data_IF_183231214586
#
_entry.id   IF_183231214586
#
_cell.length_a   1.000
_cell.length_b   1.000
_cell.length_c   1.000
_cell.angle_alpha   90.00
_cell.angle_beta   90.00
_cell.angle_gamma   90.00
#
_symmetry.space_group_name_H-M   'P 1'
#
loop_
_entity.id
_entity.type
_entity.pdbx_description
1 polymer ?
#
# COMPACT_ATOMS: atom_id res chain seq x y z
N UNK A 1 -18.85 18.95 -11.60
CA UNK A 1 -17.39 19.74 -11.24
C UNK A 1 -17.10 20.31 -12.80
N UNK A 2 -16.92 21.27 -12.60
CA UNK A 2 -16.60 21.68 -14.10
C UNK A 2 -15.23 22.39 -14.05
N UNK A 3 -13.86 21.57 -14.48
CA UNK A 3 -12.49 22.00 -14.10
C UNK A 3 -11.82 22.85 -15.57
N UNK A 4 -12.10 24.43 -15.37
CA UNK A 4 -11.24 24.93 -17.05
C UNK A 4 -10.16 24.38 -17.00
N UNK A 5 -9.96 24.90 -18.68
CA UNK A 5 -8.20 24.52 -19.03
C UNK A 5 -7.20 25.19 -17.85
N UNK A 6 -6.64 24.86 -17.00
CA UNK A 6 -5.91 25.09 -16.30
C UNK A 6 -4.15 25.08 -16.94
N UNK A 7 -3.31 25.78 -16.68
CA UNK A 7 -1.76 26.11 -16.54
C UNK A 7 -1.10 25.82 -15.64
N UNK A 8 -0.37 24.59 -15.47
CA UNK A 8 0.63 23.93 -14.65
C UNK A 8 1.75 25.52 -14.15
N UNK A 9 1.86 25.99 -12.71
CA UNK A 9 2.75 26.83 -12.43
C UNK A 9 4.18 26.26 -11.70
N UNK A 10 4.97 26.09 -12.51
CA UNK A 10 6.21 25.60 -12.41
C UNK A 10 6.98 26.13 -10.55
N UNK A 11 7.87 25.36 -10.42
CA UNK A 11 8.42 25.44 -8.84
C UNK A 11 7.89 25.85 -7.74
N UNK A 12 6.91 25.14 -7.67
CA UNK A 12 5.88 24.77 -6.85
C UNK A 12 6.72 23.79 -5.94
N UNK A 13 6.23 24.39 -4.66
CA UNK A 13 7.12 23.22 -3.42
C UNK A 13 5.67 22.76 -3.01
N UNK A 14 5.20 21.59 -2.64
CA UNK A 14 4.02 20.72 -1.93
C UNK A 14 4.84 19.73 -1.43
N UNK A 15 3.73 20.05 0.16
CA UNK A 15 3.92 18.87 1.24
C UNK A 15 2.64 17.88 0.56
N UNK A 16 3.14 16.86 0.74
CA UNK A 16 1.92 15.44 0.87
C UNK A 16 2.06 15.53 2.03
N UNK A 17 1.44 14.23 2.71
CA UNK A 17 0.65 13.77 3.86
C UNK A 17 1.50 12.05 3.56
N UNK A 18 1.91 11.99 4.95
CA UNK A 18 2.61 10.53 5.08
C UNK A 18 2.09 9.54 4.61
N UNK A 19 3.06 8.85 4.19
CA UNK A 19 2.43 7.28 3.64
C UNK A 19 1.62 7.03 4.30
N UNK A 20 0.02 6.19 3.56
CA UNK A 20 -0.66 5.40 4.44
C UNK A 20 0.11 4.07 4.52
N UNK A 21 0.85 3.53 4.09
CA UNK A 21 1.05 1.85 3.80
C UNK A 21 1.95 2.26 4.87
N UNK A 22 2.75 3.13 5.73
CA UNK A 22 3.77 3.21 6.83
C UNK A 22 3.06 3.45 7.85
N UNK A 23 1.91 4.57 7.75
CA UNK A 23 1.17 5.15 8.24
C UNK A 23 0.42 3.74 9.68
N UNK A 24 -0.38 3.12 8.28
CA UNK A 24 -0.87 2.16 9.05
C UNK A 24 -0.93 0.73 10.02
N UNK A 25 0.84 0.53 9.68
CA UNK A 25 1.96 -0.03 9.90
C UNK A 25 2.52 0.26 11.74
N UNK A 26 2.57 1.84 11.79
CA UNK A 26 3.37 2.35 12.91
C UNK A 26 1.96 2.47 13.54
N UNK A 27 1.18 2.94 13.68
CA UNK A 27 -0.22 2.54 14.33
C UNK A 27 -0.66 1.59 14.92
N UNK A 28 -0.15 0.09 13.93
CA UNK A 28 -0.28 -0.91 14.98
C UNK A 28 0.96 -1.50 15.60
N UNK A 29 2.37 -1.12 15.19
CA UNK A 29 3.27 -1.22 15.98
C UNK A 29 3.13 -0.42 17.52
N UNK A 30 2.87 1.16 17.36
CA UNK A 30 2.74 2.23 18.36
C UNK A 30 1.85 1.40 19.41
N UNK A 31 0.71 0.95 18.75
CA UNK A 31 -0.45 -0.25 19.78
C UNK A 31 0.29 -1.36 20.40
N UNK A 32 1.01 -1.89 19.61
CA UNK A 32 1.73 -3.07 20.25
C UNK A 32 2.65 -2.78 21.15
N UNK A 33 3.56 -2.76 21.05
CA UNK A 33 5.13 -1.98 21.54
C UNK A 33 5.30 -0.63 22.27
N UNK A 34 4.63 -0.31 21.77
CA UNK A 34 4.12 1.67 22.60
C UNK A 34 5.77 2.24 22.17
N UNK A 35 6.13 3.84 23.02
CA UNK A 35 6.96 4.30 23.05
C UNK A 35 7.28 4.30 21.89
N UNK A 36 6.32 5.10 20.15
CA UNK A 36 6.77 5.38 19.63
C UNK A 36 5.52 6.54 19.03
N UNK A 37 6.57 8.13 18.60
CA UNK A 37 5.42 9.08 18.39
C UNK A 37 5.98 9.40 16.90
N UNK A 38 4.58 9.36 16.69
CA UNK A 38 4.66 9.53 14.99
C UNK A 38 4.28 10.75 14.88
N UNK A 39 5.34 11.30 13.50
CA UNK A 39 5.09 12.45 13.48
C UNK A 39 4.86 12.62 11.55
N UNK A 40 4.37 12.84 10.72
CA UNK A 40 3.89 13.35 9.62
C UNK A 40 2.59 12.21 9.11
N UNK A 41 1.57 11.68 10.04
CA UNK A 41 0.86 10.60 9.71
C UNK A 41 -0.02 10.52 8.52
N UNK A 42 -0.20 9.94 7.90
CA UNK A 42 -1.02 9.85 6.95
C UNK A 42 -2.87 10.21 7.16
N UNK A 43 -2.94 11.45 6.48
CA UNK A 43 -4.73 11.96 6.61
C UNK A 43 -5.57 11.21 6.02
N UNK A 44 -4.96 9.88 5.13
CA UNK A 44 -6.15 9.12 4.32
C UNK A 44 -6.86 8.76 5.23
N UNK A 45 -8.30 8.67 4.94
CA UNK A 45 -9.67 7.96 5.59
C UNK A 45 -8.95 6.50 5.81
N UNK A 46 -8.51 5.54 5.60
CA UNK A 46 -7.67 4.42 5.51
C UNK A 46 -6.86 4.28 7.40
N UNK A 47 -6.11 5.45 7.85
CA UNK A 47 -5.48 5.94 8.60
C UNK A 47 -6.30 6.26 9.55
N UNK A 48 -7.25 7.21 9.10
CA UNK A 48 -8.06 7.97 10.26
C UNK A 48 -8.61 6.82 10.68
N UNK A 49 -9.19 6.19 9.92
CA UNK A 49 -10.17 4.65 10.60
C UNK A 49 -9.93 4.04 10.98
N UNK A 50 -8.51 3.67 10.84
CA UNK A 50 -7.67 2.86 11.91
C UNK A 50 -7.42 3.42 12.95
N UNK A 51 -6.75 5.04 13.15
CA UNK A 51 -6.75 5.11 14.40
C UNK A 51 -7.87 5.23 15.28
N UNK A 52 -9.07 5.68 14.87
CA UNK A 52 -10.06 5.99 15.59
C UNK A 52 -10.68 4.03 16.48
N UNK A 53 -10.47 2.82 15.25
CA UNK A 53 -10.62 1.92 15.37
C UNK A 53 -9.75 0.94 16.79
N UNK A 54 -8.66 1.26 16.52
CA UNK A 54 -7.42 1.54 17.66
C UNK A 54 -8.13 2.14 18.98
N UNK A 55 -8.68 3.20 18.93
CA UNK A 55 -8.54 3.84 20.28
C UNK A 55 -10.26 3.74 20.32
N UNK A 56 -10.98 2.97 19.66
CA UNK A 56 -12.32 2.45 20.24
C UNK A 56 -12.44 1.61 21.19
N UNK A 57 -13.41 2.08 22.04
CA UNK A 57 -13.97 0.97 23.62
C UNK A 57 -15.43 0.26 23.05
N UNK A 58 -16.14 0.11 21.75
CA UNK A 58 -17.09 -0.75 20.97
C UNK A 58 -16.57 -1.88 20.59
N UNK A 59 -17.25 -2.90 21.02
CA UNK A 59 -17.57 -4.62 20.42
C UNK A 59 -17.45 -3.83 19.17
N UNK A 60 -18.19 -3.05 18.78
CA UNK A 60 -18.28 -3.24 17.11
C UNK A 60 -17.93 -2.24 16.30
N UNK A 61 -16.68 -2.37 15.18
CA UNK A 61 -15.86 -1.23 14.78
C UNK A 61 -16.25 -1.55 13.19
N UNK A 62 -17.03 -0.26 12.33
CA UNK A 62 -17.14 0.01 11.78
C UNK A 62 -15.91 0.73 10.88
N UNK A 63 -15.13 0.03 10.06
CA UNK A 63 -14.06 0.52 9.58
C UNK A 63 -14.30 0.99 7.44
N UNK A 64 -15.84 1.23 7.52
CA UNK A 64 -15.90 1.63 6.14
C UNK A 64 -15.15 0.71 4.83
N UNK A 65 -14.57 1.32 3.89
CA UNK A 65 -13.75 0.85 2.99
C UNK A 65 -12.23 0.66 3.25
N UNK A 66 -12.12 0.79 4.47
CA UNK A 66 -10.35 1.00 4.60
C UNK A 66 -9.76 -0.74 4.36
N UNK A 67 -8.97 -0.93 3.80
CA UNK A 67 -9.09 -2.33 3.40
C UNK A 67 -7.70 -2.67 4.25
N UNK A 68 -6.65 -2.38 4.06
CA UNK A 68 -5.70 -2.25 5.23
C UNK A 68 -6.05 -2.26 6.87
N UNK A 69 -6.89 -1.47 7.14
CA UNK A 69 -7.39 -1.47 8.43
C UNK A 69 -8.49 -2.69 8.90
N UNK A 70 -9.21 -3.36 7.84
CA UNK A 70 -9.37 -4.64 7.92
C UNK A 70 -8.66 -5.46 7.69
N UNK A 71 -7.58 -5.92 7.30
CA UNK A 71 -6.63 -6.78 7.32
C UNK A 71 -5.71 -6.39 8.91
N UNK A 72 -5.51 -5.61 8.88
CA UNK A 72 -3.96 -5.35 9.90
C UNK A 72 -5.07 -5.55 11.72
N UNK A 73 -6.16 -4.73 11.88
CA UNK A 73 -7.17 -4.74 13.11
C UNK A 73 -7.11 -6.72 13.57
N UNK A 74 -7.85 -7.52 11.84
CA UNK A 74 -8.41 -8.55 12.44
C UNK A 74 -6.94 -9.25 12.90
N UNK A 75 -5.75 -9.42 12.76
CA UNK A 75 -4.60 -9.79 13.51
C UNK A 75 -4.41 -9.45 15.10
N UNK A 76 -5.02 -7.88 15.11
CA UNK A 76 -4.16 -7.58 16.31
C UNK A 76 -5.42 -7.41 17.10
N UNK A 77 -6.58 -7.79 17.05
CA UNK A 77 -7.93 -8.17 18.28
C UNK A 77 -7.94 -9.35 18.12
N UNK A 78 -7.34 -10.63 17.34
CA UNK A 78 -7.03 -11.64 17.18
C UNK A 78 -6.02 -12.09 18.61
N UNK A 79 -5.60 -11.61 18.80
CA UNK A 79 -4.83 -11.66 19.89
C UNK A 79 -4.78 -10.65 21.69
N UNK A 80 -5.98 -9.77 21.54
CA UNK A 80 -6.32 -9.08 22.37
C UNK A 80 -7.47 -10.05 23.37
N UNK A 81 -6.17 -10.53 24.49
CA UNK A 81 -6.72 -11.88 25.20
C UNK A 81 -8.30 -11.33 26.22
N UNK A 82 -9.19 -11.78 26.09
CA UNK A 82 -10.78 -11.54 26.62
C UNK A 82 -10.96 -10.30 26.43
N UNK A 83 -11.07 -10.10 25.11
CA UNK A 83 -11.66 -8.82 24.25
C UNK A 83 -12.39 -9.94 23.10
N UNK A 84 -13.46 -9.62 23.18
CA UNK A 84 -14.55 -10.00 21.90
C UNK A 84 -14.91 -8.35 21.13
N UNK A 85 -14.22 -8.60 19.54
CA UNK A 85 -14.64 -7.67 18.70
C UNK A 85 -15.14 -8.25 17.53
N UNK A 86 -16.37 -7.40 16.90
CA UNK A 86 -17.03 -7.61 15.44
C UNK A 86 -16.26 -6.25 14.76
N UNK A 87 -15.71 -6.85 13.36
CA UNK A 87 -15.20 -5.90 12.72
C UNK A 87 -15.92 -6.25 11.55
N UNK A 88 -16.69 -5.01 10.98
CA UNK A 88 -17.37 -4.65 9.82
C UNK A 88 -16.72 -3.41 8.64
N UNK A 89 -17.60 -2.96 7.49
CA UNK A 89 -17.65 -1.99 6.69
C UNK A 89 -18.72 -2.03 5.49
N UNK A 90 -18.28 -1.24 4.81
CA UNK A 90 -19.67 -1.06 3.61
C UNK A 90 -19.54 -2.49 3.37
N UNK A 91 -21.33 -2.22 2.34
CA UNK A 91 -21.29 -3.44 1.63
C UNK A 91 -20.34 -3.97 0.53
N UNK A 92 -19.09 -3.14 -0.47
CA UNK A 92 -18.22 -3.54 -0.57
C UNK A 92 -16.99 -4.11 0.12
N UNK A 93 -16.73 -3.83 0.73
CA UNK A 93 -16.08 -4.27 2.03
C UNK A 93 -16.22 -6.00 2.27
N UNK A 94 -17.52 -6.13 2.56
CA UNK A 94 -18.36 -7.63 2.66
C UNK A 94 -17.98 -8.09 1.29
N UNK A 95 -17.79 -7.58 0.56
CA UNK A 95 -17.52 -8.37 -0.37
C UNK A 95 -15.98 -8.78 -0.84
N UNK A 96 -14.99 -8.18 -0.55
CA UNK A 96 -13.76 -8.47 -0.54
C UNK A 96 -12.89 -9.49 0.57
N UNK A 97 -12.77 -10.39 0.18
CA UNK A 97 -12.24 -11.93 0.68
C UNK A 97 -10.73 -11.42 1.05
N UNK A 98 -10.82 -12.35 2.66
CA UNK A 98 -10.29 -12.25 4.16
C UNK A 98 -9.86 -13.60 4.63
N UNK A 99 -10.63 -14.63 3.28
CA UNK A 99 -10.31 -15.92 4.13
C UNK A 99 -9.15 -16.52 4.34
N UNK A 100 -8.17 -16.45 3.28
CA UNK A 100 -6.31 -16.80 3.56
C UNK A 100 -6.21 -16.03 5.04
N UNK A 101 -6.02 -14.85 5.38
CA UNK A 101 -5.21 -14.46 6.88
C UNK A 101 -6.50 -14.91 7.93
N UNK A 102 -7.51 -15.25 7.67
CA UNK A 102 -8.46 -16.16 8.61
C UNK A 102 -8.09 -17.60 8.60
N UNK A 103 -8.06 -18.14 7.91
CA UNK A 103 -7.52 -19.63 8.12
C UNK A 103 -5.87 -19.07 8.17
N UNK A 104 -5.48 -18.73 7.92
CA UNK A 104 -3.82 -18.31 9.01
C UNK A 104 -3.84 -18.11 10.13
N UNK A 105 -4.41 -17.48 10.62
CA UNK A 105 -4.98 -17.18 12.22
C UNK A 105 -5.38 -18.20 12.97
N UNK A 106 -6.37 -18.92 12.32
CA UNK A 106 -7.10 -20.32 12.90
C UNK A 106 -5.85 -21.08 12.99
N UNK A 107 -4.82 -21.08 11.76
CA UNK A 107 -4.31 -22.44 11.86
C UNK A 107 -3.25 -21.75 13.00
N UNK A 108 -2.97 -20.54 13.29
CA UNK A 108 -1.88 -20.02 14.46
C UNK A 108 -2.73 -20.39 16.00
N UNK A 109 -3.84 -20.69 16.08
CA UNK A 109 -5.09 -21.20 17.04
C UNK A 109 -6.02 -19.86 17.76
N UNK A 110 -6.13 -18.58 16.76
CA UNK A 110 -7.20 -17.96 16.51
C UNK A 110 -8.22 -18.17 16.63
N UNK A 111 -10.00 -17.51 17.81
CA UNK A 111 -11.21 -17.40 17.29
C UNK A 111 -11.74 -16.72 16.67
N UNK A 112 -12.10 -16.91 15.45
CA UNK A 112 -12.61 -16.25 14.48
C UNK A 112 -14.24 -16.59 13.82
N UNK A 113 -15.04 -15.97 13.95
CA UNK A 113 -16.18 -16.78 13.16
C UNK A 113 -16.74 -15.52 11.91
N UNK A 114 -17.28 -16.27 10.50
CA UNK A 114 -17.82 -15.51 10.12
C UNK A 114 -19.35 -14.43 10.29
N UNK A 115 -19.79 -13.80 10.32
CA UNK A 115 -21.14 -13.45 11.00
C UNK A 115 -22.11 -13.60 9.72
N UNK A 116 -21.63 -13.74 8.54
CA UNK A 116 -22.70 -13.51 7.47
C UNK A 116 -22.09 -14.43 6.18
N UNK A 117 -20.98 -14.07 5.20
CA UNK A 117 -20.75 -14.99 4.13
C UNK A 117 -19.21 -15.55 4.84
N UNK A 118 -18.92 -16.74 4.69
CA UNK A 118 -18.03 -17.61 4.75
C UNK A 118 -16.78 -16.89 4.08
N UNK A 119 -15.71 -16.70 4.16
CA UNK A 119 -14.18 -15.92 3.86
C UNK A 119 -14.41 -14.31 3.27
N UNK A 120 -15.56 -14.06 3.79
CA UNK A 120 -15.74 -12.63 4.40
C UNK A 120 -16.24 -11.87 5.48
N UNK A 121 -16.03 -10.70 5.60
CA UNK A 121 -16.35 -9.56 6.77
C UNK A 121 -18.01 -9.46 6.38
N UNK A 122 -18.83 -9.71 7.33
CA UNK A 122 -18.01 -9.17 9.35
C UNK A 122 -17.53 -10.06 10.18
N UNK A 123 -16.49 -10.07 10.83
CA UNK A 123 -16.15 -10.97 11.93
C UNK A 123 -16.52 -10.94 13.19
N UNK A 124 -16.48 -11.85 13.86
CA UNK A 124 -16.49 -12.16 15.35
C UNK A 124 -15.35 -12.71 15.23
N UNK A 125 -14.18 -11.54 16.86
CA UNK A 125 -12.99 -11.77 17.02
C UNK A 125 -13.05 -12.13 18.50
N UNK A 126 -12.89 -13.16 18.80
CA UNK A 126 -12.47 -13.24 20.10
C UNK A 126 -10.85 -13.63 20.70
N UNK A 127 -10.31 -12.74 20.94
CA UNK A 127 -8.79 -12.60 21.55
C UNK A 127 -8.45 -13.37 22.53
N UNK A 128 -7.58 -14.25 21.81
CA UNK A 128 -6.57 -14.97 23.10
C UNK A 128 -5.39 -15.32 22.86
N UNK A 129 -4.58 -15.76 24.00
CA UNK A 129 -3.18 -16.35 23.40
C UNK A 129 -3.22 -16.61 22.30
N UNK A 130 -2.00 -16.87 22.06
CA UNK A 130 -1.54 -17.59 20.03
C UNK A 130 -0.49 -18.52 21.13
N UNK A 131 -0.39 -19.71 20.76
CA UNK A 131 0.90 -20.69 20.87
C UNK A 131 1.51 -21.03 19.85
N UNK A 132 0.53 -21.61 18.56
CA UNK A 132 1.46 -21.59 17.47
C UNK A 132 2.44 -20.93 16.97
N UNK A 133 3.08 -21.16 16.33
CA UNK A 133 4.35 -20.65 15.94
C UNK A 133 4.28 -20.32 14.10
N UNK A 134 3.81 -21.46 13.18
CA UNK A 134 3.72 -21.97 12.26
C UNK A 134 2.71 -21.79 11.17
N UNK A 135 2.83 -21.35 9.89
CA UNK A 135 1.74 -20.94 9.26
C UNK A 135 2.17 -20.84 7.59
N UNK A 136 1.26 -21.80 6.70
CA UNK A 136 1.83 -21.82 5.26
C UNK A 136 0.49 -20.88 4.78
N UNK A 137 0.91 -19.97 3.46
CA UNK A 137 0.27 -18.55 3.36
C UNK A 137 0.33 -18.70 1.72
N UNK A 138 -0.60 -18.33 0.51
CA UNK A 138 -0.29 -18.32 -0.52
C UNK A 138 0.91 -16.87 -0.96
N UNK A 139 1.88 -16.86 -1.64
CA UNK A 139 2.53 -15.77 -1.96
C UNK A 139 1.76 -14.92 -3.05
N UNK A 140 0.96 -15.66 -3.83
CA UNK A 140 0.45 -14.62 -4.42
C UNK A 140 -0.99 -13.67 -4.42
N UNK A 141 -1.20 -14.44 -3.17
CA UNK A 141 -2.55 -13.22 -2.41
C UNK A 141 -1.76 -11.82 -1.98
N UNK A 142 -2.73 -10.73 -1.64
CA UNK A 142 -2.45 -9.53 -0.88
C UNK A 142 -1.73 -9.62 -0.25
N UNK A 143 -0.45 -8.59 0.00
CA UNK A 143 0.89 -8.66 0.78
C UNK A 143 -0.13 -7.92 2.34
N UNK A 144 -1.13 -7.33 2.24
CA UNK A 144 -1.68 -6.82 3.62
C UNK A 144 -1.87 -8.31 4.13
N UNK A 145 -2.21 -9.23 4.04
CA UNK A 145 -2.31 -10.63 4.83
C UNK A 145 -1.35 -10.83 5.39
N UNK A 146 -0.25 -11.40 4.70
CA UNK A 146 1.62 -11.67 5.04
C UNK A 146 1.80 -10.17 5.85
N UNK A 147 1.61 -9.29 5.93
CA UNK A 147 2.34 -7.93 6.60
C UNK A 147 1.26 -8.00 8.04
N UNK A 148 -0.40 -8.22 7.98
CA UNK A 148 -0.73 -8.17 9.03
C UNK A 148 -0.24 -9.27 10.15
N UNK A 149 -0.03 -10.94 9.56
CA UNK A 149 0.71 -11.58 10.15
C UNK A 149 1.51 -10.93 10.57
N UNK A 150 2.94 -10.28 10.53
CA UNK A 150 4.11 -10.11 10.59
C UNK A 150 4.01 -9.14 11.55
N UNK A 151 3.34 -8.28 11.64
CA UNK A 151 3.15 -7.37 12.56
C UNK A 151 2.72 -7.62 13.69
N UNK A 152 2.12 -9.41 14.16
CA UNK A 152 1.62 -9.40 15.64
C UNK A 152 2.95 -10.16 15.97
N UNK A 153 3.81 -10.83 14.99
CA UNK A 153 4.45 -11.87 14.99
C UNK A 153 5.85 -11.59 16.14
N UNK A 154 6.05 -10.48 16.70
CA UNK A 154 6.56 -10.19 17.78
C UNK A 154 5.97 -10.05 19.36
N UNK A 155 4.53 -9.78 18.92
CA UNK A 155 4.07 -10.04 20.32
C UNK A 155 3.22 -11.55 21.00
N UNK A 156 4.16 -12.69 19.55
CA UNK A 156 3.26 -14.37 20.18
C UNK A 156 4.46 -14.63 20.56
N UNK A 157 4.36 -15.44 21.51
CA UNK A 157 4.89 -15.94 22.51
C UNK A 157 6.21 -16.57 21.80
N UNK A 158 6.12 -17.30 21.14
CA UNK A 158 6.95 -18.06 20.44
C UNK A 158 7.25 -17.53 18.83
N UNK A 159 7.39 -16.21 19.02
CA UNK A 159 7.51 -15.51 17.75
C UNK A 159 6.46 -15.87 16.51
N UNK A 160 6.70 -15.93 15.28
CA UNK A 160 5.92 -16.35 13.89
C UNK A 160 7.20 -16.47 12.77
N UNK A 161 6.61 -17.93 12.02
CA UNK A 161 7.74 -18.29 11.10
C UNK A 161 6.50 -18.88 10.15
N UNK A 162 6.59 -18.02 8.79
CA UNK A 162 5.84 -17.99 7.67
C UNK A 162 6.15 -18.39 6.59
N UNK A 163 6.28 -19.59 5.98
CA UNK A 163 6.32 -19.78 4.41
C UNK A 163 5.37 -19.36 3.93
N UNK A 164 5.56 -19.11 2.47
CA UNK A 164 5.14 -18.38 1.61
C UNK A 164 5.29 -19.29 0.30
N UNK A 165 4.00 -19.51 -0.16
CA UNK A 165 3.57 -20.78 -1.01
C UNK A 165 3.97 -19.87 -2.35
N UNK A 166 4.54 -20.33 -3.45
CA UNK A 166 4.49 -19.98 -4.69
C UNK A 166 4.88 -18.81 -4.89
N UNK A 167 4.84 -17.67 -5.79
CA UNK A 167 5.56 -16.81 -6.70
C UNK A 167 5.34 -15.54 -5.44
N UNK A 168 5.88 -14.85 -4.87
CA UNK A 168 6.08 -13.59 -4.08
C UNK A 168 5.06 -12.12 -4.87
N UNK A 169 4.05 -11.45 -4.39
CA UNK A 169 3.88 -10.54 -5.05
C UNK A 169 4.10 -9.41 -4.56
N UNK A 170 4.22 -8.27 -4.75
CA UNK A 170 4.10 -6.76 -4.13
C UNK A 170 5.25 -7.23 -3.19
N UNK A 171 6.17 -7.90 -3.24
CA UNK A 171 7.42 -7.70 -2.34
C UNK A 171 7.88 -7.09 -1.29
N UNK A 172 8.04 -5.80 -2.27
CA UNK A 172 8.34 -4.71 -1.65
C UNK A 172 7.34 -4.13 0.11
N UNK A 173 6.01 -4.64 0.11
CA UNK A 173 5.21 -4.41 0.97
C UNK A 173 5.62 -5.09 2.54
N UNK A 174 6.44 -6.51 2.20
CA UNK A 174 6.62 -7.57 2.78
C UNK A 174 8.04 -6.60 3.48
N UNK A 175 8.99 -6.59 2.61
CA UNK A 175 10.20 -5.80 2.87
C UNK A 175 10.16 -4.56 3.98
N UNK A 176 8.90 -3.62 3.83
CA UNK A 176 9.18 -2.96 4.72
C UNK A 176 8.74 -3.12 5.87
N UNK A 177 7.73 -4.02 5.81
CA UNK A 177 7.32 -4.65 7.09
C UNK A 177 8.18 -4.76 8.26
N UNK A 178 9.01 -6.07 7.71
CA UNK A 178 10.07 -6.39 8.20
C UNK A 178 11.28 -5.17 8.85
N UNK A 179 11.27 -4.47 7.48
CA UNK A 179 12.68 -3.59 7.87
C UNK A 179 11.92 -2.41 9.27
N UNK A 180 10.00 -2.27 9.30
CA UNK A 180 10.13 -1.69 10.11
C UNK A 180 9.79 -1.89 11.43
N UNK A 181 9.72 -3.02 11.33
CA UNK A 181 9.95 -4.62 12.91
C UNK A 181 11.19 -4.43 13.35
N UNK A 182 12.37 -4.29 12.49
CA UNK A 182 13.54 -4.18 12.75
C UNK A 182 13.92 -2.97 13.52
N UNK A 183 13.44 -1.70 12.81
CA UNK A 183 13.34 -0.53 13.55
C UNK A 183 13.15 -0.02 14.72
N UNK A 184 12.07 -1.04 14.99
CA UNK A 184 11.45 -0.94 16.61
C UNK A 184 12.01 -2.01 17.41
N UNK A 185 12.95 -3.04 16.76
CA UNK A 185 13.68 -3.47 17.86
C UNK A 185 13.13 -5.19 17.99
N UNK A 186 12.42 -5.61 17.28
CA UNK A 186 11.78 -6.81 16.58
C UNK A 186 12.72 -7.49 15.61
N UNK A 187 13.44 -8.23 16.21
CA UNK A 187 14.48 -9.29 15.03
C UNK A 187 13.67 -9.92 14.52
N UNK A 188 13.96 -9.90 13.10
CA UNK A 188 13.38 -11.12 12.06
C UNK A 188 14.28 -11.51 10.85
N UNK A 189 14.12 -12.45 10.46
CA UNK A 189 15.39 -12.70 9.31
C UNK A 189 13.90 -13.48 7.91
N UNK A 190 14.60 -12.74 6.84
CA UNK A 190 13.74 -13.69 5.45
C UNK A 190 14.74 -14.46 4.77
N UNK A 191 14.85 -15.38 4.72
CA UNK A 191 15.68 -16.58 3.67
C UNK A 191 14.35 -16.99 2.37
N UNK A 192 14.83 -17.33 1.26
CA UNK A 192 13.58 -17.59 0.36
C UNK A 192 12.38 -17.51 0.61
N UNK A 193 11.50 -18.00 0.71
CA UNK A 193 10.40 -18.19 1.22
C UNK A 193 9.83 -18.27 2.47
N UNK A 194 10.88 -18.01 3.20
CA UNK A 194 10.51 -18.28 4.57
C UNK A 194 10.64 -17.05 5.30
N UNK A 195 9.53 -16.23 6.07
CA UNK A 195 9.76 -14.98 6.89
C UNK A 195 9.83 -15.64 8.44
N UNK A 196 10.47 -15.44 9.52
CA UNK A 196 10.91 -14.98 10.83
C UNK A 196 10.78 -14.35 11.69
N UNK A 197 9.28 -14.29 13.05
CA UNK A 197 9.62 -12.83 13.26
C UNK A 197 10.04 -13.74 15.06
N UNK A 198 10.99 -13.14 15.49
CA UNK A 198 11.23 -13.72 16.81
C UNK A 198 10.32 -12.48 18.18
N UNK A 199 10.16 -13.27 19.22
CA UNK A 199 9.64 -12.93 20.19
C UNK A 199 10.19 -11.58 20.44
N UNK A 200 9.27 -10.55 20.82
CA UNK A 200 9.61 -8.99 21.75
C UNK A 200 10.38 -9.64 22.93
N UNK A 201 11.60 -8.89 22.95
CA UNK A 201 12.35 -9.00 24.72
C UNK A 201 12.27 -7.68 24.70
N UNK A 202 11.60 -7.30 25.86
CA UNK A 202 11.50 -5.63 27.03
C UNK A 202 12.97 -5.53 26.62
N UNK A 203 14.11 -6.24 27.32
CA UNK A 203 15.45 -5.69 27.44
C UNK A 203 16.19 -5.27 26.22
N UNK A 204 15.66 -5.65 24.67
CA UNK A 204 15.87 -5.11 23.04
C UNK A 204 15.68 -4.13 22.92
N UNK A 205 14.53 -3.10 23.48
CA UNK A 205 13.84 -2.27 23.32
C UNK A 205 14.53 -1.30 24.19
N UNK A 206 15.50 -0.02 23.23
CA UNK A 206 15.69 1.23 24.19
C UNK A 206 14.52 1.88 24.90
N UNK A 207 14.71 2.26 25.71
CA UNK A 207 13.38 2.76 26.64
C UNK A 207 13.19 4.43 26.89
N UNK A 208 13.82 4.75 25.32
CA UNK A 208 13.91 6.37 25.17
C UNK A 208 12.55 6.32 23.94
N UNK A 209 11.71 7.24 24.27
CA UNK A 209 10.69 7.88 23.22
C UNK A 209 11.49 7.89 21.51
N UNK A 210 10.83 6.81 20.58
CA UNK A 210 11.44 6.45 19.38
C UNK A 210 10.61 7.76 18.56
N UNK A 211 10.94 8.97 18.00
CA UNK A 211 9.97 9.65 16.98
C UNK A 211 10.46 9.19 15.62
N UNK A 212 9.42 8.81 15.37
CA UNK A 212 9.42 8.54 13.92
C UNK A 212 8.38 8.88 12.38
N UNK A 213 9.70 10.15 11.72
CA UNK A 213 9.05 10.62 10.71
C UNK A 213 7.87 9.78 9.76
N UNK A 214 7.37 10.03 9.46
CA UNK A 214 6.30 9.26 8.25
C UNK A 214 7.11 9.73 7.26
N UNK A 215 7.82 9.05 5.87
CA UNK A 215 8.13 9.63 5.09
C UNK A 215 6.65 9.90 3.70
N UNK A 216 6.55 11.28 3.25
CA UNK A 216 6.09 11.23 2.91
C UNK A 216 5.00 9.94 1.52
N UNK A 217 3.88 10.26 0.70
CA UNK A 217 3.20 8.55 0.25
C UNK A 217 3.60 8.69 -1.20
N UNK A 218 4.59 7.95 -2.02
CA UNK A 218 4.83 7.90 -3.18
C UNK A 218 3.72 7.36 -4.06
N UNK A 219 2.65 6.89 -3.93
CA UNK A 219 1.82 6.48 -4.41
C UNK A 219 0.98 7.88 -4.88
N UNK A 220 0.70 8.81 -3.97
CA UNK A 220 0.30 10.02 -4.32
C UNK A 220 1.39 10.75 -4.95
N UNK A 221 2.86 10.35 -4.34
CA UNK A 221 3.58 11.39 -5.43
C UNK A 221 3.16 11.24 -7.56
N UNK A 222 3.31 9.87 -7.53
CA UNK A 222 2.89 9.84 -8.86
C UNK A 222 1.44 10.42 -9.05
N UNK A 223 0.98 11.21 -8.81
CA UNK A 223 -0.01 12.18 -9.76
C UNK A 223 0.77 13.53 -9.83
N UNK A 224 2.15 14.08 -9.42
CA UNK A 224 2.89 15.15 -9.40
C UNK A 224 3.71 14.66 -10.59
N UNK A 225 4.47 13.37 -10.45
CA UNK A 225 5.15 13.43 -11.79
C UNK A 225 4.61 13.22 -13.08
N UNK A 226 3.26 12.94 -13.03
CA UNK A 226 2.47 12.86 -14.21
C UNK A 226 1.98 14.22 -14.50
N UNK A 227 2.18 15.23 -13.68
CA UNK A 227 1.70 16.19 -13.95
C UNK A 227 3.13 17.05 -14.39
N UNK A 228 4.28 16.91 -14.17
CA UNK A 228 5.62 17.23 -14.23
C UNK A 228 6.10 16.66 -15.55
N UNK A 229 4.67 15.41 -15.82
CA UNK A 229 5.50 14.96 -17.19
C UNK A 229 4.72 15.78 -18.30
N UNK A 230 3.62 16.09 -18.38
CA UNK A 230 2.65 16.28 -18.92
C UNK A 230 2.91 17.52 -19.30
N UNK A 231 2.77 18.51 -18.62
CA UNK A 231 3.04 19.88 -18.08
C UNK A 231 4.59 20.60 -18.45
N UNK A 232 5.40 19.49 -18.51
CA UNK A 232 7.16 20.03 -18.59
C UNK A 232 7.37 20.87 -18.09
N UNK A 233 6.88 21.35 -16.55
CA UNK A 233 7.34 21.91 -15.24
C UNK A 233 7.56 21.20 -14.36
N UNK A 234 8.79 21.99 -13.32
CA UNK A 234 9.34 21.32 -12.65
C UNK A 234 8.25 21.63 -11.13
N UNK A 235 9.19 20.59 -10.50
CA UNK A 235 7.72 20.37 -9.42
C UNK A 235 9.08 19.64 -7.81
N UNK A 236 8.76 20.52 -7.28
CA UNK A 236 9.17 20.26 -5.37
C UNK A 236 8.50 19.40 -4.75
N UNK A 237 8.58 18.62 -3.78
CA UNK A 237 8.10 17.37 -2.80
C UNK A 237 8.53 17.50 -1.75
N UNK A 238 7.93 17.69 -0.88
CA UNK A 238 8.78 17.60 0.86
C UNK A 238 8.55 16.60 1.47
N UNK A 239 9.55 16.11 2.41
CA UNK A 239 9.18 15.10 3.10
C UNK A 239 9.59 13.61 2.26
N UNK A 240 10.26 13.51 1.82
CA UNK A 240 10.98 12.17 0.48
C UNK A 240 12.61 12.24 1.23
N UNK A 241 12.52 10.73 0.98
CA UNK A 241 14.16 9.94 1.75
C UNK A 241 14.50 9.65 0.23
N UNK A 242 15.71 9.68 0.49
CA UNK A 242 16.90 8.92 -0.96
C UNK A 242 16.21 7.52 -1.31
N UNK A 243 16.78 6.96 -0.05
CA UNK A 243 16.26 5.66 0.10
C UNK A 243 14.97 5.43 1.17
N UNK A 244 13.96 4.57 0.50
CA UNK A 244 12.89 4.70 0.74
C UNK A 244 12.40 3.54 0.84
N UNK A 245 11.20 2.96 1.67
CA UNK A 245 11.02 2.06 2.40
C UNK A 245 9.59 1.70 1.02
N UNK A 246 9.17 2.60 0.69
CA UNK A 246 7.90 2.37 -0.34
C UNK A 246 8.51 1.58 -1.37
N UNK A 247 8.20 0.64 -1.88
CA UNK A 247 7.77 0.36 -3.19
C UNK A 247 7.27 0.94 -4.29
N UNK A 248 6.70 1.68 -4.52
CA UNK A 248 6.13 2.93 -5.25
C UNK A 248 7.38 4.11 -5.65
N UNK A 249 8.52 3.95 -4.75
CA UNK A 249 9.57 4.91 -5.46
C UNK A 249 10.47 4.68 -6.65
N UNK A 250 10.16 3.10 -7.03
CA UNK A 250 10.62 3.23 -8.55
C UNK A 250 10.03 3.92 -9.67
N UNK A 251 8.72 4.87 -9.08
CA UNK A 251 8.08 5.88 -9.88
C UNK A 251 9.45 6.71 -10.24
N UNK A 252 10.39 6.87 -9.56
CA UNK A 252 11.57 7.64 -10.19
C UNK A 252 12.26 7.45 -11.40
N UNK A 253 12.64 5.81 -11.27
CA UNK A 253 13.01 5.43 -12.74
C UNK A 253 11.91 4.85 -13.92
N UNK A 254 10.85 4.81 -13.48
CA UNK A 254 9.73 4.70 -14.53
C UNK A 254 9.45 6.24 -15.23
N UNK A 255 9.42 6.91 -14.26
CA UNK A 255 9.29 8.46 -15.19
C UNK A 255 10.41 8.79 -15.43
N UNK A 256 12.04 8.54 -15.53
CA UNK A 256 12.85 9.02 -16.12
C UNK A 256 12.97 8.13 -17.89
N UNK A 257 13.05 6.62 -17.42
CA UNK A 257 13.12 5.71 -18.49
C UNK A 257 11.83 6.14 -19.56
N UNK A 258 10.55 6.83 -19.26
CA UNK A 258 9.55 6.72 -20.23
C UNK A 258 9.23 7.65 -20.55
N UNK A 259 9.21 8.70 -19.80
CA UNK A 259 8.71 10.22 -19.66
C UNK A 259 9.79 11.11 -19.18
N UNK A 260 11.06 11.31 -19.35
CA UNK A 260 12.31 12.27 -19.26
C UNK A 260 12.12 13.45 -17.63
N UNK A 261 11.63 12.37 -16.71
CA UNK A 261 11.75 13.20 -15.45
C UNK A 261 12.58 12.94 -14.78
N UNK A 262 13.42 13.63 -14.37
CA UNK A 262 14.67 13.26 -13.69
C UNK A 262 14.13 13.45 -12.27
N UNK A 263 14.88 12.77 -11.62
CA UNK A 263 14.45 13.05 -9.69
C UNK A 263 15.67 13.61 -9.12
N UNK A 264 16.02 14.63 -8.42
CA UNK A 264 17.13 14.95 -7.41
C UNK A 264 16.55 15.01 -6.06
N UNK A 265 17.68 14.22 -5.50
CA UNK A 265 16.56 14.27 -3.95
C UNK A 265 17.69 15.04 -2.98
N UNK A 266 17.00 15.88 -1.93
CA UNK A 266 17.91 16.89 -1.49
C UNK A 266 17.54 15.89 0.08
N UNK A 267 18.89 15.46 0.29
CA UNK A 267 18.71 14.92 2.09
C UNK A 267 18.49 15.95 2.78
N UNK A 268 19.31 16.95 3.03
CA UNK A 268 19.32 18.20 4.30
C UNK A 268 18.10 18.37 4.32
N UNK A 269 16.64 18.73 3.28
CA UNK A 269 15.68 19.18 3.69
C UNK A 269 14.73 18.17 3.19
N UNK A 270 14.81 16.62 3.16
CA UNK A 270 13.89 15.50 3.19
C UNK A 270 13.11 15.68 1.65
N UNK A 271 13.61 16.72 0.15
CA UNK A 271 13.21 17.08 -0.95
C UNK A 271 13.42 16.33 -1.78
N UNK A 272 12.44 15.93 -2.51
CA UNK A 272 12.40 15.66 -4.26
C UNK A 272 11.69 16.60 -5.10
N UNK A 273 12.97 16.86 -6.11
CA UNK A 273 12.67 18.05 -7.18
C UNK A 273 12.61 17.34 -8.30
N UNK A 274 11.44 17.52 -9.28
CA UNK A 274 11.19 16.67 -10.47
C UNK A 274 11.58 17.71 -11.86
N UNK A 275 12.06 17.27 -12.76
CA UNK A 275 12.97 18.46 -13.58
C UNK A 275 12.27 16.98 -14.54
N UNK A 276 11.38 17.55 -15.57
CA UNK A 276 10.98 17.07 -16.95
C UNK A 276 12.75 17.58 -18.05
N UNK A 277 13.07 16.60 -18.56
CA UNK A 277 14.05 16.52 -20.01
C UNK A 277 13.42 16.75 -20.99
N UNK A 278 13.60 18.80 -21.28
CA UNK A 278 13.06 18.94 -22.52
C UNK A 278 13.52 18.36 -24.61
N UNK A 279 14.41 18.00 -23.93
CA UNK A 279 15.00 17.32 -25.26
C UNK A 279 15.30 15.67 -25.44
N UNK A 280 14.04 15.54 -23.96
CA UNK A 280 13.73 13.68 -23.98
C UNK A 280 12.74 13.28 -24.65
N UNK A 281 13.72 12.03 -25.61
CA UNK A 281 12.63 11.35 -26.91
C UNK A 281 11.85 10.24 -26.55
N UNK A 282 10.68 10.05 -26.60
CA UNK A 282 9.80 9.04 -26.12
C UNK A 282 10.02 8.23 -26.75
N UNK A 283 9.71 6.81 -25.77
CA UNK A 283 9.51 5.61 -26.59
C UNK A 283 8.81 5.09 -27.68
N UNK A 284 8.92 4.50 -28.82
CA UNK A 284 7.72 3.87 -29.52
C UNK A 284 7.19 3.01 -28.56
N UNK A 285 7.33 2.56 -27.74
CA UNK A 285 6.63 1.89 -27.07
C UNK A 285 6.94 1.59 -25.75
N UNK A 286 6.09 1.43 -24.73
CA UNK A 286 6.34 1.21 -22.84
C UNK A 286 5.52 -0.31 -22.69
N UNK A 287 6.89 -0.93 -22.50
CA UNK A 287 6.65 -2.37 -22.08
C UNK A 287 7.25 -1.92 -20.27
N UNK A 288 6.23 -2.85 -19.88
CA UNK A 288 6.11 -2.55 -18.33
C UNK A 288 5.67 -3.86 -17.15
N UNK A 289 6.49 -4.28 -16.02
CA UNK A 289 5.88 -5.50 -15.11
C UNK A 289 5.64 -4.23 -14.09
N UNK A 290 4.54 -4.44 -13.48
CA UNK A 290 4.32 -3.68 -12.27
C UNK A 290 4.30 -4.72 -11.30
N UNK A 291 4.37 -5.91 -11.02
CA UNK A 291 3.75 -6.62 -9.99
C UNK A 291 4.38 -6.28 -8.43
N UNK A 292 5.39 -5.40 -8.80
CA UNK A 292 5.71 -5.03 -7.59
C UNK A 292 5.52 -3.52 -7.07
N UNK A 293 4.81 -2.85 -7.91
CA UNK A 293 4.45 -1.91 -7.39
C UNK A 293 2.77 -1.08 -8.16
N UNK A 294 1.76 -2.19 -8.60
CA UNK A 294 0.54 -1.79 -9.47
C UNK A 294 -0.11 -0.80 -8.85
N UNK A 295 0.26 -0.25 -7.55
CA UNK A 295 -0.66 0.80 -7.15
C UNK A 295 -0.69 1.77 -7.98
N UNK A 296 0.13 2.13 -8.20
CA UNK A 296 1.06 3.61 -9.18
C UNK A 296 0.34 3.77 -10.81
N UNK A 297 0.03 2.00 -11.57
CA UNK A 297 0.00 1.17 -12.53
C UNK A 297 -1.44 3.01 -13.55
N UNK A 298 -2.03 3.13 -12.40
CA UNK A 298 -3.45 4.08 -13.01
C UNK A 298 -2.45 5.36 -13.45
N UNK A 299 -1.60 6.41 -12.60
CA UNK A 299 -1.38 7.42 -13.08
C UNK A 299 -0.19 7.32 -13.97
N UNK A 300 0.53 6.15 -14.50
CA UNK A 300 1.36 5.58 -15.03
C UNK A 300 0.61 5.47 -16.85
N UNK A 301 -0.46 4.58 -17.06
CA UNK A 301 -1.42 4.74 -17.77
C UNK A 301 -1.64 5.87 -18.23
N UNK A 302 -2.34 7.02 -17.08
CA UNK A 302 -2.87 8.17 -17.46
C UNK A 302 -1.89 8.89 -18.35
N UNK A 303 -0.46 9.00 -18.19
CA UNK A 303 0.63 9.89 -18.18
C UNK A 303 1.00 8.96 -19.68
N UNK A 304 1.20 8.16 -20.23
CA UNK A 304 1.59 7.68 -21.20
C UNK A 304 -0.02 7.66 -21.92
N UNK A 305 -0.82 7.93 -21.83
CA UNK A 305 -1.99 8.02 -22.70
C UNK A 305 -2.12 9.87 -23.06
N UNK A 306 -1.65 10.85 -22.51
CA UNK A 306 -1.66 12.11 -22.49
C UNK A 306 -0.59 12.33 -22.95
N UNK A 307 0.69 11.97 -23.18
CA UNK A 307 1.64 12.11 -24.24
C UNK A 307 1.42 11.18 -25.16
N UNK A 308 0.36 10.33 -25.88
CA UNK A 308 0.36 9.32 -26.80
C UNK A 308 1.32 7.86 -26.80
N UNK A 309 2.34 8.12 -26.10
CA UNK A 309 3.11 6.88 -25.96
C UNK A 309 2.42 4.96 -25.79
N UNK A 310 1.83 4.37 -26.67
CA UNK A 310 1.94 3.33 -26.35
C UNK A 310 2.27 2.26 -25.94
N UNK A 311 1.47 1.80 -25.00
CA UNK A 311 1.78 1.12 -23.22
C UNK A 311 1.04 -0.71 -23.58
N UNK A 312 2.29 -1.46 -22.89
CA UNK A 312 1.41 -3.27 -22.58
C UNK A 312 2.13 -2.68 -21.20
N UNK A 313 1.46 -2.90 -20.00
CA UNK A 313 1.32 -3.37 -18.66
C UNK A 313 1.02 -4.62 -17.70
N UNK A 314 2.12 -5.06 -17.08
CA UNK A 314 1.46 -6.61 -17.45
C UNK A 314 1.63 -6.05 -15.22
N UNK A 315 1.58 -7.33 -14.33
CA UNK A 315 1.70 -7.57 -12.56
C UNK A 315 0.45 -7.29 -12.29
N UNK A 316 -0.90 -6.80 -12.71
CA UNK A 316 -1.69 -5.79 -12.41
C UNK A 316 -2.71 -7.13 -11.89
N UNK A 317 -2.81 -7.98 -11.41
CA UNK A 317 -4.07 -8.71 -11.13
C UNK A 317 -4.48 -8.58 -9.89
N UNK A 318 -3.70 -7.85 -9.13
CA UNK A 318 -4.22 -7.43 -7.34
C UNK A 318 -5.29 -6.48 -7.63
N UNK A 319 -5.31 -5.65 -8.67
CA UNK A 319 -6.42 -4.39 -8.93
C UNK A 319 -7.57 -4.72 -8.83
N UNK A 320 -7.60 -5.98 -9.57
CA UNK A 320 -9.31 -6.17 -9.10
C UNK A 320 -10.66 -6.88 -8.24
N UNK A 321 -9.02 -6.80 -7.10
CA UNK A 321 -10.08 -7.23 -5.87
C UNK A 321 -9.71 -5.85 -5.13
N UNK A 322 -9.34 -4.70 -5.27
CA UNK A 322 -9.60 -3.60 -4.63
C UNK A 322 -10.99 -2.82 -4.20
N UNK A 323 -10.86 -1.82 -3.46
CA UNK A 323 -12.03 -1.01 -3.73
C UNK A 323 -13.05 -0.80 -4.91
N UNK A 324 -12.67 -1.05 -5.97
CA UNK A 324 -13.46 -1.40 -7.06
C UNK A 324 -12.83 -2.22 -7.89
N UNK A 325 -13.13 -2.74 -9.25
CA UNK A 325 -12.32 -3.58 -10.14
C UNK A 325 -11.44 -1.95 -11.32
N UNK A 326 -9.93 -1.56 -10.79
CA UNK A 326 -9.35 -0.86 -11.28
C UNK A 326 -8.90 -0.96 -12.51
N UNK A 327 -8.78 -1.80 -13.04
CA UNK A 327 -8.62 -2.43 -14.21
C UNK A 327 -9.78 -1.45 -15.23
N UNK A 328 -10.92 -2.72 -14.84
CA UNK A 328 -11.76 -1.87 -14.95
C UNK A 328 -12.42 -0.51 -15.43
N UNK A 329 -11.94 0.56 -14.59
CA UNK A 329 -12.85 1.77 -14.17
C UNK A 329 -11.15 2.35 -14.83
N UNK A 330 -10.39 1.96 -15.33
CA UNK A 330 -8.94 2.43 -15.67
C UNK A 330 -9.68 2.26 -16.93
N UNK A 331 -10.04 1.71 -17.89
CA UNK A 331 -10.13 1.56 -19.00
C UNK A 331 -11.25 2.32 -19.46
N UNK A 332 -12.38 2.14 -18.57
CA UNK A 332 -13.10 2.93 -18.93
C UNK A 332 -12.87 4.99 -18.73
N UNK A 333 -11.77 4.89 -17.60
CA UNK A 333 -11.48 6.71 -18.14
C UNK A 333 -10.44 6.64 -19.26
N UNK A 334 -10.09 6.00 -19.31
CA UNK A 334 -8.91 6.06 -20.53
C UNK A 334 -9.30 6.79 -22.20
N UNK A 335 -10.52 5.27 -22.17
CA UNK A 335 -11.62 5.99 -23.34
C UNK A 335 -11.93 7.42 -23.16
N UNK A 336 -12.63 8.06 -22.41
CA UNK A 336 -13.02 9.19 -22.05
C UNK A 336 -11.84 10.28 -22.31
N UNK A 337 -10.71 9.67 -22.45
CA UNK A 337 -9.47 10.71 -22.79
C UNK A 337 -9.15 10.24 -23.72
N UNK A 338 -9.67 9.62 -24.98
CA UNK A 338 -9.50 9.21 -26.28
C UNK A 338 -7.96 8.01 -25.89
N UNK A 339 -8.13 7.36 -25.21
CA UNK A 339 -7.18 6.30 -25.63
C UNK A 339 -7.98 4.77 -25.15
N UNK A 340 -8.56 3.81 -26.88
CA UNK A 340 -8.81 2.63 -26.65
C UNK A 340 -7.93 1.78 -25.88
N UNK A 341 -8.37 0.70 -24.93
CA UNK A 341 -7.59 -0.50 -24.47
C UNK A 341 -7.89 -1.68 -24.08
N UNK A 342 -7.57 -2.76 -23.73
CA UNK A 342 -7.71 -3.80 -24.08
C UNK A 342 -7.18 -4.58 -22.58
N UNK A 343 -7.94 -5.16 -21.79
CA UNK A 343 -7.76 -5.34 -20.93
C UNK A 343 -7.51 -7.48 -20.08
N UNK A 344 -6.83 -7.84 -19.07
CA UNK A 344 -7.22 -9.09 -19.17
C UNK A 344 -7.10 -9.15 -17.70
N UNK A 345 -7.08 -10.88 -17.20
CA UNK A 345 -6.52 -11.07 -15.63
C UNK A 345 -5.27 -9.73 -14.78
N UNK A 346 -4.46 -10.14 -15.76
CA UNK A 346 -3.35 -9.45 -15.13
C UNK A 346 -2.38 -8.40 -15.80
N UNK A 347 -3.35 -7.42 -17.00
CA UNK A 347 -2.43 -6.53 -17.75
C UNK A 347 -3.42 -5.44 -18.37
N UNK A 348 -3.11 -4.61 -18.90
CA UNK A 348 -4.00 -3.87 -19.69
C UNK A 348 -2.55 -3.30 -20.61
N UNK A 349 -3.34 -2.88 -22.27
CA UNK A 349 -2.39 -2.04 -23.36
C UNK A 349 -3.35 -1.69 -23.90
N UNK A 350 -2.79 -0.37 -24.55
CA UNK A 350 -3.50 0.69 -25.27
C UNK A 350 -3.31 -0.14 -26.81
N UNK A 351 -4.92 0.53 -27.49
CA UNK A 351 -5.04 -0.24 -29.12
C UNK A 351 -4.61 1.30 -29.91
N UNK A 352 -5.45 1.73 -29.43
CA UNK A 352 -5.21 3.35 -30.28
C UNK A 352 -5.87 4.17 -29.53
N UNK A 353 -5.10 5.59 -30.31
CA UNK A 353 -5.36 7.18 -29.43
C UNK A 353 -6.46 7.90 -30.59
N UNK A 354 -7.57 8.18 -30.06
CA UNK A 354 -8.44 9.13 -30.83
C UNK A 354 -8.24 10.48 -30.17
N UNK A 355 -9.69 11.01 -30.30
CA UNK A 355 -9.93 12.31 -30.25
C UNK A 355 -10.26 12.21 -28.46
N UNK A 356 -10.04 13.16 -27.64
CA UNK A 356 -10.88 12.99 -26.19
C UNK A 356 -12.12 13.25 -26.70
N UNK A 357 -13.33 12.74 -25.60
CA UNK A 357 -14.69 12.98 -25.59
C UNK A 357 -14.84 14.35 -25.00
N UNK A 358 -16.03 15.13 -26.05
CA UNK A 358 -15.77 16.72 -25.59
C UNK A 358 -16.53 17.30 -24.34
N UNK A 359 -17.30 16.26 -23.57
CA UNK A 359 -17.18 16.58 -22.16
C UNK A 359 -16.84 15.67 -20.73
N UNK A 360 -15.68 15.76 -20.38
CA UNK A 360 -15.48 14.40 -19.12
C UNK A 360 -15.78 14.92 -17.89
#
# INVERSE_FOLDING_TARGET
MFLEKSKLKGNQTIQISGSKSISNRLLILEKLFGNILIENLSNSQDSQLMQKALASKSETIDIHHAGTAMRFLTSYFAIQEGKTTIITGSERMKQRPIQFLVDALKTLGAEIEYLENDGFPPLKITGKKITEKFVQIPAHISSQFISSLLLIGGKLENGLEIELIGEITSRPYLEMTLKMLSEVGIQNEFHENTVKIFPYKKDDFHSSLMNYKVESDWSSASYFYSLAAIGRENINLKSFRTFSLQGDSILREIYWNFFGVNTISDESDYQISLYPEHTFQFPEKMELDMNNCPDIAQTVCVTATALKIPFYITGLATLKVKETDRLVALQNELKKIGCETEITENSIRSLEFTEAEENI
#
